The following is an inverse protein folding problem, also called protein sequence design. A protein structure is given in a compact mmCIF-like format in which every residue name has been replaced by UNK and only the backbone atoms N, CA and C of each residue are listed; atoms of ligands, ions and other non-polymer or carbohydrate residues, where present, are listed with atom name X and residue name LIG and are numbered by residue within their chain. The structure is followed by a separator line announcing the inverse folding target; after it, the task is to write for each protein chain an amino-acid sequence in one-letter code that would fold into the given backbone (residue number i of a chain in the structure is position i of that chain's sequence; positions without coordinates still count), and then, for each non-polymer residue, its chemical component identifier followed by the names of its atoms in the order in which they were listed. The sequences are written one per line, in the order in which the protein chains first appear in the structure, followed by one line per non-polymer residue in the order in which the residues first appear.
data_IF_751594529731
#
_entry.id   IF_751594529731
#
_cell.length_a   1.000
_cell.length_b   1.000
_cell.length_c   1.000
_cell.angle_alpha   90.00
_cell.angle_beta   90.00
_cell.angle_gamma   90.00
#
_symmetry.space_group_name_H-M   'P 1'
#
loop_
_entity.id
_entity.type
_entity.pdbx_description
1 polymer ?
#
# COMPACT_ATOMS: atom_id res chain seq x y z
N UNK A 1 -70.27 13.09 2.03
CA UNK A 1 -70.33 13.51 1.08
C UNK A 1 -69.98 14.29 0.45
N UNK A 2 -69.76 13.51 -0.94
CA UNK A 2 -70.10 13.96 -2.69
C UNK A 2 -69.06 14.87 -2.64
N UNK A 3 -67.26 14.30 -3.76
CA UNK A 3 -67.25 13.73 -4.52
C UNK A 3 -67.63 15.13 -6.15
N UNK A 4 -66.23 15.39 -6.75
CA UNK A 4 -66.63 15.65 -8.50
C UNK A 4 -65.00 14.90 -8.58
N UNK A 5 -66.20 13.62 -9.67
CA UNK A 5 -65.61 13.21 -10.66
C UNK A 5 -65.19 13.90 -12.12
N UNK A 6 -64.14 13.66 -12.92
CA UNK A 6 -64.39 13.11 -14.39
C UNK A 6 -62.78 13.60 -14.61
N UNK A 7 -62.42 12.42 -15.88
CA UNK A 7 -62.89 11.64 -16.84
C UNK A 7 -61.47 11.42 -17.69
N UNK A 8 -60.98 10.35 -17.88
CA UNK A 8 -59.70 9.91 -18.98
C UNK A 8 -60.52 10.10 -20.29
N UNK A 9 -59.81 10.49 -21.37
CA UNK A 9 -59.82 10.57 -23.14
C UNK A 9 -58.47 9.91 -23.03
N UNK A 10 -58.32 8.59 -23.61
CA UNK A 10 -57.22 7.87 -24.49
C UNK A 10 -57.78 8.62 -25.75
N UNK A 11 -56.73 8.53 -26.67
CA UNK A 11 -56.68 8.69 -28.49
C UNK A 11 -55.51 8.65 -28.77
N UNK A 12 -55.49 7.26 -29.52
CA UNK A 12 -54.77 6.55 -30.32
C UNK A 12 -54.13 7.43 -31.86
N UNK A 13 -53.16 7.03 -31.76
CA UNK A 13 -52.40 7.41 -33.46
C UNK A 13 -51.43 6.11 -33.89
N UNK A 14 -52.44 5.14 -34.71
CA UNK A 14 -51.48 4.12 -35.03
C UNK A 14 -50.68 4.25 -36.45
N UNK A 15 -49.80 3.95 -36.59
CA UNK A 15 -49.08 3.43 -37.10
C UNK A 15 -47.98 3.90 -38.37
N UNK A 16 -46.81 3.73 -38.61
CA UNK A 16 -46.38 3.28 -40.29
C UNK A 16 -44.50 2.37 -39.70
N UNK A 17 -44.58 1.57 -40.45
CA UNK A 17 -43.28 0.93 -40.08
C UNK A 17 -42.45 1.26 -41.07
N UNK A 18 -41.33 1.24 -40.39
CA UNK A 18 -39.82 1.06 -40.63
C UNK A 18 -39.05 -0.02 -40.46
N UNK A 19 -38.69 -0.95 -41.34
CA UNK A 19 -38.04 -2.03 -40.91
C UNK A 19 -36.67 -1.38 -41.15
N UNK A 20 -35.64 -1.83 -40.41
CA UNK A 20 -34.06 -1.23 -40.28
C UNK A 20 -33.28 -3.21 -39.77
N UNK A 21 -32.88 -3.53 -41.09
CA UNK A 21 -31.73 -5.11 -40.79
C UNK A 21 -31.02 -5.18 -39.57
N UNK A 22 -31.19 -5.38 -38.49
CA UNK A 22 -29.92 -5.28 -37.63
C UNK A 22 -29.16 -6.38 -38.26
N UNK A 23 -28.04 -6.20 -38.48
CA UNK A 23 -26.76 -7.07 -39.01
C UNK A 23 -25.83 -8.08 -38.06
N UNK A 24 -26.18 -8.98 -37.63
CA UNK A 24 -25.69 -9.85 -36.76
C UNK A 24 -24.16 -10.37 -37.52
N UNK A 25 -23.25 -9.63 -36.70
CA UNK A 25 -21.70 -10.33 -37.17
C UNK A 25 -21.58 -11.42 -36.19
N UNK A 26 -21.88 -12.47 -36.31
CA UNK A 26 -21.35 -13.83 -35.98
C UNK A 26 -20.31 -14.13 -35.84
N UNK A 27 -18.71 -14.01 -36.09
CA UNK A 27 -17.87 -14.63 -35.91
C UNK A 27 -17.27 -15.98 -35.37
N UNK A 28 -18.03 -16.99 -36.85
CA UNK A 28 -18.22 -18.66 -36.73
C UNK A 28 -16.00 -19.02 -36.74
N UNK A 29 -15.95 -19.59 -35.76
CA UNK A 29 -14.50 -20.05 -36.08
C UNK A 29 -14.26 -21.21 -37.49
N UNK A 30 -13.53 -21.31 -37.88
CA UNK A 30 -13.37 -22.79 -38.83
C UNK A 30 -12.75 -23.75 -37.99
N UNK A 31 -13.26 -24.94 -37.78
CA UNK A 31 -12.50 -26.31 -37.29
C UNK A 31 -11.82 -27.00 -38.66
N UNK A 32 -10.85 -27.53 -38.55
CA UNK A 32 -10.48 -28.49 -39.68
C UNK A 32 -9.62 -29.26 -39.08
N UNK A 33 -9.78 -30.51 -38.83
CA UNK A 33 -8.62 -31.80 -38.21
C UNK A 33 -7.74 -32.35 -39.09
N UNK A 34 -6.64 -32.55 -38.18
CA UNK A 34 -5.91 -33.85 -38.53
C UNK A 34 -5.17 -34.60 -40.09
N UNK A 35 -4.03 -34.41 -39.29
CA UNK A 35 -3.21 -35.82 -39.44
C UNK A 35 -1.59 -35.63 -39.01
N UNK A 36 -0.85 -36.99 -38.77
CA UNK A 36 0.58 -36.55 -38.80
C UNK A 36 2.15 -36.54 -38.98
N UNK A 37 2.99 -36.36 -38.26
CA UNK A 37 4.61 -36.43 -38.32
C UNK A 37 5.17 -37.44 -39.19
N UNK A 38 6.66 -36.85 -39.42
CA UNK A 38 7.62 -37.92 -39.20
C UNK A 38 8.95 -36.61 -38.68
N UNK A 39 9.30 -37.26 -37.22
CA UNK A 39 10.79 -37.08 -36.78
C UNK A 39 11.74 -38.24 -37.66
N UNK A 40 13.18 -37.80 -37.01
CA UNK A 40 13.59 -38.42 -36.37
C UNK A 40 14.88 -37.55 -36.09
N UNK A 41 15.41 -38.31 -34.84
CA UNK A 41 16.99 -38.69 -34.36
C UNK A 41 18.06 -37.46 -34.63
N UNK A 42 19.42 -37.29 -33.65
CA UNK A 42 19.63 -37.42 -32.74
C UNK A 42 20.70 -36.92 -32.40
N UNK A 43 21.43 -37.40 -30.88
CA UNK A 43 22.76 -37.20 -30.53
C UNK A 43 22.93 -36.05 -28.94
N UNK A 44 22.98 -36.52 -28.25
CA UNK A 44 24.56 -36.47 -27.17
C UNK A 44 24.41 -35.34 -26.43
N UNK A 45 24.41 -35.30 -25.11
CA UNK A 45 24.24 -34.76 -24.04
C UNK A 45 26.09 -34.24 -24.17
N UNK A 46 26.48 -32.95 -23.24
CA UNK A 46 26.25 -33.08 -21.87
C UNK A 46 26.69 -31.60 -21.25
N UNK A 47 25.93 -31.61 -20.12
CA UNK A 47 26.12 -30.62 -18.85
C UNK A 47 27.38 -29.77 -18.73
N UNK A 48 27.45 -28.52 -19.18
CA UNK A 48 28.69 -27.76 -18.15
C UNK A 48 28.21 -27.54 -16.68
N UNK A 49 28.08 -27.89 -15.60
CA UNK A 49 28.23 -27.30 -14.61
C UNK A 49 29.52 -26.27 -14.44
N UNK A 50 29.01 -24.92 -14.31
CA UNK A 50 29.51 -24.42 -13.38
C UNK A 50 29.25 -24.15 -12.09
N UNK A 51 29.95 -24.85 -11.21
CA UNK A 51 30.09 -24.54 -9.78
C UNK A 51 31.08 -23.00 -9.65
N UNK A 52 29.84 -22.05 -9.78
CA UNK A 52 30.33 -21.06 -9.13
C UNK A 52 30.60 -20.96 -7.63
N UNK A 53 31.87 -20.95 -6.88
CA UNK A 53 32.63 -21.36 -5.74
C UNK A 53 31.59 -20.30 -4.53
N UNK A 54 31.11 -20.97 -3.58
CA UNK A 54 30.37 -20.00 -2.31
C UNK A 54 31.43 -19.27 -1.93
N UNK A 55 31.88 -18.41 -2.78
CA UNK A 55 32.58 -17.27 -1.32
C UNK A 55 31.67 -16.80 -0.16
N UNK A 56 32.27 -17.82 0.77
CA UNK A 56 32.05 -17.23 2.24
C UNK A 56 33.41 -15.91 2.40
N UNK A 57 32.14 -14.62 2.14
CA UNK A 57 32.99 -13.68 2.20
C UNK A 57 32.02 -12.48 2.89
N UNK A 58 32.35 -11.73 4.43
CA UNK A 58 31.48 -11.49 5.29
C UNK A 58 30.01 -11.22 5.13
N UNK A 59 29.30 -11.95 6.07
CA UNK A 59 28.18 -11.13 6.85
C UNK A 59 28.35 -9.65 7.26
N UNK A 60 28.86 -8.70 6.62
CA UNK A 60 28.13 -7.63 6.63
C UNK A 60 26.61 -7.99 6.94
N UNK A 61 26.47 -7.27 8.14
CA UNK A 61 24.86 -7.29 8.67
C UNK A 61 23.95 -6.49 8.06
N UNK A 62 23.63 -7.38 6.53
CA UNK A 62 22.43 -6.30 5.69
C UNK A 62 21.33 -6.08 6.30
N UNK A 63 20.93 -5.27 6.34
CA UNK A 63 20.02 -4.17 6.82
C UNK A 63 18.70 -4.81 6.24
N UNK A 64 18.00 -5.55 7.35
CA UNK A 64 16.67 -5.87 6.77
C UNK A 64 15.76 -5.06 6.04
N UNK A 65 15.05 -5.14 4.53
CA UNK A 65 14.44 -4.25 4.17
C UNK A 65 13.39 -4.53 4.27
N UNK A 66 12.44 -3.51 3.81
CA UNK A 66 11.01 -3.48 4.07
C UNK A 66 10.45 -4.42 3.24
N UNK A 67 11.01 -4.85 2.05
CA UNK A 67 10.40 -5.96 0.78
C UNK A 67 10.63 -7.35 1.11
N UNK A 68 11.97 -7.33 2.53
CA UNK A 68 12.27 -8.89 2.39
C UNK A 68 10.65 -9.97 2.99
N UNK A 69 10.95 -11.40 2.69
CA UNK A 69 9.64 -12.03 2.22
C UNK A 69 9.11 -12.37 4.13
N UNK A 70 10.40 -12.56 5.08
CA UNK A 70 10.65 -12.30 6.23
C UNK A 70 9.77 -11.55 7.32
N UNK A 71 9.81 -9.96 6.81
CA UNK A 71 9.41 -9.12 7.19
C UNK A 71 7.67 -8.99 6.87
N UNK A 72 7.57 -9.15 5.27
CA UNK A 72 6.36 -9.04 4.79
C UNK A 72 5.41 -9.87 5.63
N UNK A 73 5.90 -11.24 5.94
CA UNK A 73 5.26 -12.46 6.43
C UNK A 73 4.82 -12.00 7.70
N UNK A 74 5.34 -11.12 8.51
CA UNK A 74 4.86 -10.41 10.30
C UNK A 74 4.43 -9.57 9.98
N UNK A 75 4.61 -8.59 9.08
CA UNK A 75 4.06 -7.16 8.94
C UNK A 75 2.21 -8.08 8.74
N UNK A 76 2.23 -9.12 7.58
CA UNK A 76 0.93 -9.75 6.59
C UNK A 76 0.52 -10.22 8.33
N UNK A 77 1.01 -11.17 8.90
CA UNK A 77 0.09 -11.56 10.09
C UNK A 77 -0.20 -10.68 11.28
N UNK A 78 0.38 -9.60 11.35
CA UNK A 78 -0.23 -8.18 12.56
C UNK A 78 -0.84 -7.19 11.87
N UNK A 79 -1.23 -7.49 10.87
CA UNK A 79 -2.07 -6.29 10.05
C UNK A 79 -3.00 -7.00 10.43
N UNK A 80 -3.90 -8.16 10.09
CA UNK A 80 -5.23 -8.81 10.12
C UNK A 80 -5.97 -8.79 8.95
N UNK A 81 -7.16 -9.71 9.04
CA UNK A 81 -7.40 -9.88 7.75
C UNK A 81 -9.09 -9.56 8.46
N UNK A 82 -9.98 -8.75 8.14
CA UNK A 82 -11.16 -8.08 8.80
C UNK A 82 -11.94 -8.06 7.48
N UNK A 83 -13.14 -9.02 6.31
CA UNK A 83 -13.73 -8.66 5.40
C UNK A 83 -14.65 -7.46 5.28
N UNK A 84 -15.24 -7.39 6.44
CA UNK A 84 -16.21 -6.30 6.68
C UNK A 84 -15.60 -4.82 6.67
N UNK A 85 -14.27 -4.68 7.04
CA UNK A 85 -13.56 -3.45 7.41
C UNK A 85 -12.67 -3.06 6.18
N UNK A 86 -12.37 -4.26 5.65
CA UNK A 86 -11.81 -4.15 3.69
C UNK A 86 -12.79 -3.85 2.77
N UNK A 87 -13.78 -4.51 3.04
CA UNK A 87 -14.85 -4.76 1.91
C UNK A 87 -15.72 -3.78 2.43
N UNK A 88 -15.77 -2.39 3.00
CA UNK A 88 -16.88 -1.44 3.53
C UNK A 88 -17.34 -0.57 2.32
N UNK A 89 -18.65 -0.52 2.33
CA UNK A 89 -19.73 -0.10 1.54
C UNK A 89 -18.96 1.52 1.23
N UNK A 90 -18.94 1.38 -0.39
CA UNK A 90 -18.17 2.90 -0.76
C UNK A 90 -19.32 3.69 -1.50
N UNK A 91 -19.03 5.30 -0.72
CA UNK A 91 -19.50 6.23 -1.08
C UNK A 91 -20.00 5.88 -2.89
N UNK A 92 -20.52 5.45 -3.72
CA UNK A 92 -20.33 5.51 -5.22
C UNK A 92 -21.53 5.34 -5.62
N UNK A 93 -22.41 5.62 -6.85
CA UNK A 93 -23.20 5.18 -7.29
C UNK A 93 -24.03 3.79 -7.31
N UNK A 94 -24.86 3.56 -6.77
CA UNK A 94 -25.40 2.69 -6.22
C UNK A 94 -25.89 2.02 -7.37
N UNK A 95 -25.67 0.04 -7.70
CA UNK A 95 -26.32 -0.77 -8.30
C UNK A 95 -27.19 -1.46 -7.64
N UNK A 96 -28.38 -1.86 -8.20
CA UNK A 96 -29.02 -3.14 -7.37
C UNK A 96 -28.35 -4.49 -7.41
N UNK A 97 -28.67 -4.80 -5.82
CA UNK A 97 -27.61 -6.06 -5.89
C UNK A 97 -28.17 -7.65 -6.40
N UNK A 98 -27.52 -8.37 -6.81
CA UNK A 98 -27.61 -9.43 -7.06
C UNK A 98 -27.67 -11.28 -6.05
N UNK A 99 -29.19 -11.75 -5.93
CA UNK A 99 -28.73 -12.38 -5.53
C UNK A 99 -28.77 -13.98 -5.88
N UNK A 100 -28.21 -14.84 -4.68
CA UNK A 100 -27.90 -15.86 -5.48
C UNK A 100 -28.10 -16.98 -4.08
N UNK A 101 -28.86 -18.22 -4.93
CA UNK A 101 -28.97 -19.26 -3.54
C UNK A 101 -27.66 -20.50 -3.66
N UNK A 102 -26.87 -20.47 -2.60
CA UNK A 102 -25.96 -21.27 -2.52
C UNK A 102 -25.33 -22.35 -1.35
N UNK A 103 -25.65 -23.44 -1.95
CA UNK A 103 -24.84 -24.28 -0.88
C UNK A 103 -23.73 -24.02 0.00
N UNK A 104 -23.55 -24.58 1.25
CA UNK A 104 -22.80 -24.70 2.56
C UNK A 104 -21.13 -24.85 1.78
N UNK A 105 -20.85 -25.48 0.64
CA UNK A 105 -19.72 -25.62 -0.13
C UNK A 105 -19.42 -24.08 -1.23
N UNK A 106 -20.53 -23.68 -1.91
CA UNK A 106 -20.01 -22.69 -2.32
C UNK A 106 -20.27 -21.34 -1.35
N UNK A 107 -20.93 -21.98 -0.51
CA UNK A 107 -20.41 -20.44 0.49
C UNK A 107 -19.42 -19.77 0.86
N UNK A 108 -17.96 -21.34 1.24
CA UNK A 108 -17.06 -21.46 1.78
C UNK A 108 -16.34 -21.23 0.42
N UNK A 109 -15.94 -21.40 -0.62
CA UNK A 109 -15.78 -21.19 -1.71
C UNK A 109 -15.50 -19.55 -2.33
N UNK A 110 -16.97 -19.07 -1.93
CA UNK A 110 -17.07 -17.64 -2.04
C UNK A 110 -16.12 -17.08 -0.81
N UNK A 111 -16.24 -17.74 0.03
CA UNK A 111 -15.75 -16.81 1.41
C UNK A 111 -14.10 -16.98 1.17
N UNK A 112 -13.15 -17.86 0.56
CA UNK A 112 -12.19 -18.08 0.30
C UNK A 112 -11.69 -17.43 -0.78
N UNK A 113 -12.51 -17.11 -2.08
CA UNK A 113 -11.98 -16.33 -2.98
C UNK A 113 -12.39 -14.35 -2.68
N UNK A 114 -13.11 -14.45 -1.32
CA UNK A 114 -13.12 -13.23 -0.86
C UNK A 114 -11.65 -12.59 0.04
N UNK A 115 -11.22 -14.02 0.59
CA UNK A 115 -9.97 -13.66 1.13
C UNK A 115 -8.95 -13.05 0.06
N UNK A 116 -8.97 -14.71 -0.64
CA UNK A 116 -7.60 -13.96 -1.82
C UNK A 116 -8.08 -12.42 -2.20
N UNK A 117 -9.08 -12.10 -2.56
CA UNK A 117 -9.06 -10.75 -3.22
C UNK A 117 -9.06 -9.86 -2.19
N UNK A 118 -9.05 -9.86 -1.10
CA UNK A 118 -8.66 -9.10 0.50
C UNK A 118 -7.23 -8.99 0.53
N UNK A 119 -6.31 -9.93 0.41
CA UNK A 119 -5.04 -10.27 0.15
C UNK A 119 -4.31 -9.06 -0.87
N UNK A 120 -4.96 -9.47 -2.18
CA UNK A 120 -4.15 -8.13 -3.38
C UNK A 120 -4.47 -6.97 -2.80
N UNK A 121 -5.88 -6.84 -2.17
CA UNK A 121 -6.25 -5.07 -1.60
C UNK A 121 -5.57 -4.83 -1.11
N UNK A 122 -5.00 -5.59 0.23
CA UNK A 122 -4.09 -5.14 1.01
C UNK A 122 -2.80 -5.22 1.22
N UNK A 123 -2.11 -5.14 -0.23
CA UNK A 123 -0.55 -5.48 -0.62
C UNK A 123 -0.16 -4.19 -0.45
N UNK A 124 0.85 -3.77 0.64
CA UNK A 124 1.42 -2.97 1.36
C UNK A 124 2.32 -1.77 0.47
N UNK A 125 2.34 -0.99 0.09
CA UNK A 125 3.15 0.06 -0.50
C UNK A 125 4.56 -0.01 -0.11
N UNK A 126 4.97 -0.16 -1.25
CA UNK A 126 7.23 0.27 -1.13
C UNK A 126 6.83 1.52 0.24
N UNK A 127 8.17 1.04 0.86
CA UNK A 127 8.46 2.38 1.97
C UNK A 127 10.03 2.59 0.90
N UNK A 128 9.87 3.84 0.75
CA UNK A 128 10.90 4.26 0.12
C UNK A 128 11.91 5.21 0.72
N UNK A 129 13.20 5.42 0.45
CA UNK A 129 13.77 7.32 0.95
C UNK A 129 13.48 8.15 0.48
N UNK A 130 13.88 9.44 0.87
CA UNK A 130 13.43 10.58 0.03
C UNK A 130 14.74 10.74 -0.87
N UNK A 131 14.21 11.03 -2.15
CA UNK A 131 14.94 11.10 -3.45
C UNK A 131 15.90 12.11 -3.50
N UNK A 132 17.19 11.99 -3.66
CA UNK A 132 17.96 13.59 -3.96
C UNK A 132 17.40 14.43 -5.47
N UNK A 133 17.41 15.51 -4.65
CA UNK A 133 17.25 16.57 -5.91
C UNK A 133 18.46 16.40 -7.09
N UNK A 134 17.36 16.81 -8.20
CA UNK A 134 17.92 16.65 -9.57
C UNK A 134 18.62 18.18 -9.86
N UNK A 135 19.95 18.28 -9.78
CA UNK A 135 20.62 19.29 -10.45
C UNK A 135 21.53 19.37 -11.11
N UNK A 136 20.85 19.15 -12.25
CA UNK A 136 21.76 18.50 -13.51
C UNK A 136 21.41 19.38 -15.32
N UNK A 137 22.85 20.04 -15.03
CA UNK A 137 23.03 21.46 -16.21
C UNK A 137 23.23 20.59 -17.58
N UNK A 138 22.52 20.49 -18.83
CA UNK A 138 23.12 19.80 -19.62
C UNK A 138 23.76 20.78 -20.54
N UNK A 139 23.61 22.02 -20.98
CA UNK A 139 24.08 23.27 -21.85
C UNK A 139 23.63 24.53 -21.34
N UNK A 140 24.41 25.36 -21.46
CA UNK A 140 24.51 27.13 -21.50
C UNK A 140 24.64 27.83 -22.39
N UNK A 141 24.11 28.19 -22.85
CA UNK A 141 24.08 29.46 -23.62
C UNK A 141 23.74 31.25 -23.47
N UNK A 142 24.64 31.53 -22.98
CA UNK A 142 24.43 33.15 -22.63
C UNK A 142 23.83 34.03 -23.81
N UNK A 143 24.30 33.40 -24.90
CA UNK A 143 23.80 34.41 -26.07
C UNK A 143 22.13 34.62 -25.65
N UNK A 144 21.44 33.57 -25.16
CA UNK A 144 19.68 33.74 -25.44
C UNK A 144 19.34 34.30 -23.75
N UNK A 145 20.34 34.79 -22.63
CA UNK A 145 20.17 35.51 -22.15
C UNK A 145 19.30 36.42 -21.98
N UNK A 146 17.83 37.09 -21.39
CA UNK A 146 17.10 38.25 -21.67
C UNK A 146 16.45 38.56 -23.02
N UNK A 147 16.52 37.05 -23.92
CA UNK A 147 15.76 37.12 -24.73
C UNK A 147 14.07 36.44 -24.61
N UNK A 148 13.82 36.00 -23.55
CA UNK A 148 12.79 35.66 -23.22
C UNK A 148 12.60 35.50 -21.61
N UNK A 149 11.39 35.73 -21.31
CA UNK A 149 10.89 36.51 -19.71
C UNK A 149 10.80 34.62 -18.97
N UNK A 150 9.69 33.93 -19.58
CA UNK A 150 9.39 32.83 -18.70
C UNK A 150 10.43 31.61 -19.32
N UNK A 151 10.31 30.35 -18.47
CA UNK A 151 10.92 29.32 -19.07
C UNK A 151 10.37 28.26 -19.82
N UNK A 152 10.74 27.52 -20.69
CA UNK A 152 10.20 26.55 -21.67
C UNK A 152 10.76 25.14 -20.56
N UNK A 153 9.03 24.58 -20.89
CA UNK A 153 9.35 23.07 -20.17
C UNK A 153 8.97 22.34 -21.31
N UNK A 154 10.26 21.15 -22.06
CA UNK A 154 10.36 20.21 -23.09
C UNK A 154 9.96 18.97 -22.77
N UNK A 155 9.03 18.52 -22.65
CA UNK A 155 8.96 16.86 -22.29
C UNK A 155 8.57 15.77 -23.83
N UNK A 156 9.03 14.76 -23.86
CA UNK A 156 8.84 13.64 -24.71
C UNK A 156 8.23 13.00 -23.73
N UNK A 157 7.12 12.56 -24.93
CA UNK A 157 5.81 11.93 -24.61
C UNK A 157 5.46 10.74 -25.41
N UNK A 158 7.04 9.92 -25.82
CA UNK A 158 6.83 8.46 -26.51
C UNK A 158 6.49 7.85 -25.07
N UNK A 159 5.23 6.91 -25.97
CA UNK A 159 4.33 6.41 -24.61
C UNK A 159 5.64 4.58 -23.70
N UNK A 160 6.42 4.52 -24.99
CA UNK A 160 6.83 3.10 -24.73
C UNK A 160 8.07 3.11 -23.59
N UNK A 161 8.68 4.40 -23.13
CA UNK A 161 9.05 4.85 -22.43
C UNK A 161 8.63 4.88 -20.90
N UNK A 162 9.06 4.69 -19.52
CA UNK A 162 8.81 4.49 -18.50
C UNK A 162 8.76 6.03 -17.84
N UNK A 163 8.25 6.41 -17.00
CA UNK A 163 7.52 7.77 -16.24
C UNK A 163 9.45 8.03 -15.80
N UNK A 164 9.91 7.16 -15.00
CA UNK A 164 11.11 7.60 -14.49
C UNK A 164 12.46 7.85 -15.38
N UNK A 165 12.04 7.24 -16.57
CA UNK A 165 13.52 7.14 -17.22
C UNK A 165 13.29 8.53 -18.64
N UNK A 166 11.94 8.79 -18.47
CA UNK A 166 11.54 9.94 -19.28
C UNK A 166 12.69 11.37 -19.38
N UNK A 167 13.08 12.02 -20.30
CA UNK A 167 13.61 13.15 -20.56
C UNK A 167 12.71 14.29 -20.34
N UNK A 168 12.66 15.41 -19.30
CA UNK A 168 12.16 16.20 -19.25
C UNK A 168 13.22 17.33 -19.14
N UNK A 169 13.08 18.42 -19.64
CA UNK A 169 14.16 19.83 -19.84
C UNK A 169 13.89 20.75 -19.35
N UNK A 170 14.45 21.93 -18.95
CA UNK A 170 13.87 23.08 -18.73
C UNK A 170 15.04 23.87 -19.19
N UNK A 171 14.02 24.90 -19.75
CA UNK A 171 15.01 26.40 -20.45
C UNK A 171 14.87 27.60 -19.69
N UNK A 172 15.91 27.74 -19.55
CA UNK A 172 15.59 28.77 -18.44
C UNK A 172 15.96 30.46 -19.07
N UNK A 173 15.65 31.52 -18.51
CA UNK A 173 15.59 32.83 -19.36
C UNK A 173 16.54 32.97 -19.43
N UNK A 174 17.96 32.51 -18.47
CA UNK A 174 19.21 32.50 -18.64
C UNK A 174 19.93 31.92 -19.23
N UNK A 175 19.14 31.11 -20.28
CA UNK A 175 19.98 31.05 -21.65
C UNK A 175 20.30 29.33 -20.62
N UNK A 176 20.27 28.65 -19.85
CA UNK A 176 20.96 27.60 -19.04
C UNK A 176 19.28 26.32 -19.73
N UNK A 177 19.92 25.23 -20.55
CA UNK A 177 19.60 23.92 -20.31
C UNK A 177 19.62 22.66 -19.16
N UNK A 178 18.69 23.26 -18.36
CA UNK A 178 18.61 21.99 -17.63
C UNK A 178 17.81 20.61 -17.22
N UNK A 179 18.31 19.74 -16.63
CA UNK A 179 16.82 19.02 -16.36
C UNK A 179 15.81 19.29 -15.24
N UNK A 180 14.27 19.00 -15.25
CA UNK A 180 13.26 19.81 -14.71
C UNK A 180 13.65 19.06 -13.04
N UNK A 181 13.48 19.91 -12.08
CA UNK A 181 13.03 18.74 -10.71
C UNK A 181 12.13 18.08 -10.46
N UNK A 182 12.24 17.26 -9.77
CA UNK A 182 10.95 16.06 -9.44
C UNK A 182 9.74 16.95 -9.04
N UNK A 183 9.58 17.89 -8.14
CA UNK A 183 8.31 18.37 -8.73
C UNK A 183 7.70 18.94 -10.17
N UNK A 184 8.86 19.29 -10.90
CA UNK A 184 8.41 19.85 -12.22
C UNK A 184 7.82 18.61 -13.29
N UNK A 185 8.63 17.88 -12.69
CA UNK A 185 8.88 16.06 -14.09
C UNK A 185 7.55 15.54 -13.72
N UNK A 186 7.00 15.21 -11.59
CA UNK A 186 5.46 14.91 -11.40
C UNK A 186 3.97 15.90 -12.22
N UNK A 187 5.04 17.11 -12.22
CA UNK A 187 3.30 17.63 -12.86
C UNK A 187 3.51 17.65 -14.16
N UNK A 188 4.44 17.94 -15.03
CA UNK A 188 5.00 17.18 -16.58
C UNK A 188 4.05 16.38 -17.36
N UNK A 189 4.31 15.28 -16.30
CA UNK A 189 3.63 13.86 -16.36
C UNK A 189 2.18 13.53 -16.35
N UNK A 190 1.60 14.12 -15.05
CA UNK A 190 0.40 14.02 -14.94
C UNK A 190 -0.26 15.41 -15.79
N UNK A 191 0.19 16.07 -16.58
CA UNK A 191 -0.62 16.96 -17.64
C UNK A 191 -0.62 16.24 -18.82
N UNK A 192 0.38 15.04 -19.21
CA UNK A 192 0.56 14.80 -20.62
C UNK A 192 0.04 13.32 -20.14
N UNK A 193 0.45 12.65 -18.89
CA UNK A 193 -0.33 11.14 -18.80
C UNK A 193 -0.82 11.02 -17.74
N UNK A 194 -2.57 11.72 -17.89
CA UNK A 194 -3.28 12.14 -16.33
C UNK A 194 -3.37 10.83 -15.81
N UNK A 195 -2.96 10.34 -14.53
CA UNK A 195 -3.93 9.14 -13.75
C UNK A 195 -4.77 9.80 -12.84
N UNK A 196 -5.77 8.46 -12.39
CA UNK A 196 -6.87 8.90 -12.02
C UNK A 196 -6.32 8.96 -10.45
N UNK A 197 -6.74 9.99 -9.59
CA UNK A 197 -6.88 10.58 -8.56
C UNK A 197 -5.74 11.45 -7.67
N UNK A 198 -4.52 11.73 -8.65
CA UNK A 198 -3.68 12.57 -9.17
C UNK A 198 -4.47 14.01 -9.16
N UNK A 199 -3.69 15.44 -8.86
CA UNK A 199 -4.11 16.63 -9.46
C UNK A 199 -3.38 17.22 -9.97
N UNK A 200 -2.58 18.08 -10.83
CA UNK A 200 -1.42 18.94 -11.05
C UNK A 200 -0.97 19.63 -10.36
N UNK A 201 -2.05 21.15 -9.48
CA UNK A 201 -2.01 21.16 -8.61
C UNK A 201 -2.17 20.54 -6.95
N UNK A 202 -1.09 20.91 -5.59
CA UNK A 202 -1.13 20.45 -4.79
C UNK A 202 -2.03 20.27 -3.81
N UNK A 203 -3.07 19.11 -3.49
CA UNK A 203 -4.30 19.40 -2.89
C UNK A 203 -4.65 20.22 -1.42
N UNK A 204 -4.98 21.06 -1.29
CA UNK A 204 -5.53 21.94 -0.20
C UNK A 204 -5.66 21.33 1.22
N UNK A 205 -6.11 20.20 1.00
CA UNK A 205 -6.08 19.04 2.21
C UNK A 205 -4.96 18.86 2.93
N UNK A 206 -4.04 18.70 1.88
CA UNK A 206 -2.83 18.76 2.49
C UNK A 206 -1.64 19.95 3.10
N UNK A 207 -2.34 21.37 3.36
CA UNK A 207 -2.07 21.77 4.38
C UNK A 207 -2.00 21.77 5.93
N UNK A 208 -1.00 21.73 6.53
CA UNK A 208 -0.91 21.54 8.33
C UNK A 208 -2.24 21.51 9.12
N UNK A 209 -3.09 22.81 8.98
CA UNK A 209 -4.27 22.77 9.71
C UNK A 209 -5.46 21.93 9.01
N UNK A 210 -5.50 21.86 7.82
CA UNK A 210 -6.46 21.01 7.13
C UNK A 210 -6.29 19.61 7.71
N UNK A 211 -5.12 18.94 7.45
CA UNK A 211 -4.45 17.90 7.92
C UNK A 211 -5.01 17.58 9.45
N UNK A 212 -4.91 18.47 10.21
CA UNK A 212 -5.24 18.26 11.52
C UNK A 212 -6.61 18.22 11.90
N UNK A 213 -7.26 18.87 11.05
CA UNK A 213 -8.83 18.74 11.10
C UNK A 213 -8.73 17.24 10.91
N UNK A 214 -8.76 16.38 10.12
CA UNK A 214 -8.80 14.92 9.08
C UNK A 214 -8.48 13.99 10.44
N UNK A 215 -7.34 14.46 11.24
CA UNK A 215 -7.06 13.46 12.31
C UNK A 215 -8.46 13.82 13.43
N UNK A 216 -9.01 14.99 13.48
CA UNK A 216 -9.46 14.73 14.63
C UNK A 216 -10.82 14.33 14.30
N UNK A 217 -11.22 13.92 13.39
CA UNK A 217 -12.18 12.99 12.59
C UNK A 217 -12.33 11.48 12.40
N UNK A 218 -10.93 10.78 12.77
CA UNK A 218 -10.56 9.87 12.73
C UNK A 218 -10.18 9.32 11.36
N UNK A 219 -10.01 9.93 10.68
CA UNK A 219 -9.63 9.89 8.98
C UNK A 219 -8.58 9.66 8.30
N UNK A 220 -7.64 9.11 9.18
CA UNK A 220 -6.11 8.84 8.92
C UNK A 220 -6.02 8.24 7.96
N UNK A 221 -7.03 7.07 7.93
CA UNK A 221 -6.85 6.13 6.64
C UNK A 221 -6.80 7.16 5.18
N UNK A 222 -7.97 7.77 5.02
CA UNK A 222 -8.48 8.49 4.11
C UNK A 222 -7.35 9.51 3.86
N UNK A 223 -6.59 10.26 4.48
CA UNK A 223 -5.51 11.22 4.47
C UNK A 223 -4.35 10.14 3.92
N UNK A 224 -4.30 8.99 4.28
CA UNK A 224 -3.00 7.76 3.52
C UNK A 224 -3.45 7.19 2.15
N UNK A 225 -4.63 6.90 1.72
CA UNK A 225 -5.26 6.91 0.75
C UNK A 225 -4.73 8.09 -0.26
N UNK A 226 -5.60 9.26 0.03
CA UNK A 226 -5.09 10.48 -0.40
C UNK A 226 -3.85 10.75 -1.12
N UNK A 227 -3.00 10.64 -0.12
CA UNK A 227 -1.56 10.47 0.10
C UNK A 227 -0.93 9.86 -1.28
N UNK A 228 -1.18 8.70 -1.07
CA UNK A 228 -0.94 7.59 -2.14
C UNK A 228 -0.84 7.51 -3.76
N UNK A 229 -2.14 8.06 -3.93
CA UNK A 229 -3.13 8.78 -4.72
C UNK A 229 -2.41 9.79 -5.97
N UNK A 230 -2.45 10.93 -5.06
CA UNK A 230 -1.47 12.38 -5.24
C UNK A 230 -0.38 12.46 -5.52
N UNK A 231 0.71 11.86 -4.55
CA UNK A 231 2.01 11.85 -5.07
C UNK A 231 3.04 10.23 -5.34
N UNK A 232 4.32 10.60 -5.58
CA UNK A 232 5.01 9.26 -5.37
C UNK A 232 5.79 9.01 -3.93
N UNK A 233 6.03 7.40 -3.61
CA UNK A 233 6.47 6.87 -2.50
C UNK A 233 7.79 7.39 -2.13
N UNK A 234 8.64 8.13 -2.91
CA UNK A 234 9.53 8.57 -2.86
C UNK A 234 9.97 10.44 -2.78
N UNK A 235 8.76 10.65 -2.77
CA UNK A 235 8.76 12.08 -2.36
C UNK A 235 8.92 12.24 -1.32
N UNK A 236 9.39 14.27 -0.71
CA UNK A 236 9.55 14.63 0.63
C UNK A 236 8.06 14.47 1.35
N UNK A 237 7.03 15.45 0.30
CA UNK A 237 5.71 15.33 0.82
C UNK A 237 5.14 14.34 1.27
N UNK A 238 5.01 12.86 0.05
CA UNK A 238 4.48 11.67 0.81
C UNK A 238 5.30 11.02 2.19
N UNK A 239 6.62 10.94 2.29
CA UNK A 239 7.48 11.00 3.65
C UNK A 239 6.60 11.69 4.38
N UNK A 240 6.67 12.90 4.59
CA UNK A 240 6.35 14.18 5.49
C UNK A 240 4.61 14.05 5.90
N UNK A 241 3.80 13.40 5.41
CA UNK A 241 2.44 13.53 5.55
C UNK A 241 2.70 12.18 6.48
N UNK A 242 3.15 10.84 5.61
CA UNK A 242 3.10 9.99 6.39
C UNK A 242 3.45 9.71 8.01
N UNK A 243 4.95 10.12 8.00
CA UNK A 243 5.35 10.11 9.22
C UNK A 243 4.45 11.02 10.49
N UNK A 244 3.82 12.21 9.86
CA UNK A 244 2.92 13.11 10.71
C UNK A 244 1.69 11.83 10.73
N UNK A 245 1.25 11.22 9.91
CA UNK A 245 -0.06 10.75 10.47
C UNK A 245 0.18 9.39 11.26
N UNK A 246 1.37 8.86 11.33
CA UNK A 246 1.66 7.73 12.05
C UNK A 246 2.12 8.46 13.44
N UNK A 247 2.80 9.47 13.48
CA UNK A 247 3.07 10.32 15.05
C UNK A 247 1.56 10.92 15.41
N UNK A 248 0.70 11.33 15.08
CA UNK A 248 -0.46 11.82 15.06
C UNK A 248 -1.40 10.74 15.73
N UNK A 249 -0.92 9.02 15.09
CA UNK A 249 -1.49 8.24 15.93
C UNK A 249 -1.26 7.45 16.97
N UNK A 250 0.04 7.67 17.13
CA UNK A 250 1.12 7.28 18.02
C UNK A 250 0.92 8.21 19.62
N UNK A 251 0.60 9.88 19.05
CA UNK A 251 -0.17 10.07 20.09
C UNK A 251 -0.93 10.04 21.20
N UNK A 252 -2.19 9.20 20.01
CA UNK A 252 -3.55 9.11 20.54
C UNK A 252 -3.77 7.82 20.59
N UNK A 253 -2.69 6.96 20.16
CA UNK A 253 -3.23 5.14 20.59
C UNK A 253 -4.06 4.74 19.74
N UNK A 254 -4.36 5.54 18.74
CA UNK A 254 -5.47 5.30 17.50
C UNK A 254 -4.82 4.05 16.66
N UNK A 255 -3.98 3.11 16.82
CA UNK A 255 -3.48 2.38 16.03
C UNK A 255 -4.46 1.15 15.47
N UNK A 256 -5.81 0.71 16.05
CA UNK A 256 -6.75 0.23 15.40
C UNK A 256 -7.19 0.67 13.80
N UNK A 257 -7.16 1.61 13.90
CA UNK A 257 -7.47 2.59 12.57
C UNK A 257 -7.29 2.22 11.48
N UNK A 258 -5.89 1.91 11.27
CA UNK A 258 -4.70 1.40 10.26
C UNK A 258 -4.79 0.03 10.08
N UNK A 259 -5.36 -0.75 11.10
CA UNK A 259 -5.53 -2.53 11.71
C UNK A 259 -6.37 -2.74 10.23
N UNK A 260 -6.28 -3.72 9.56
CA UNK A 260 -6.84 -4.59 8.48
C UNK A 260 -6.62 -3.34 6.99
N UNK A 261 -5.82 -2.77 7.30
CA UNK A 261 -5.56 -1.89 5.95
C UNK A 261 -3.82 -1.84 5.53
N UNK A 262 -4.01 -1.70 4.04
CA UNK A 262 -2.52 -1.64 3.41
C UNK A 262 -1.48 -0.88 3.96
N UNK A 263 -2.05 -0.13 4.81
CA UNK A 263 -0.86 1.22 5.59
C UNK A 263 -0.84 0.25 7.05
N UNK A 264 -0.58 -0.57 7.81
CA UNK A 264 -0.55 -1.00 8.84
C UNK A 264 1.21 -1.05 8.73
N UNK A 265 1.63 -1.79 7.66
CA UNK A 265 3.09 -2.45 7.92
C UNK A 265 3.79 -1.04 7.92
N UNK A 266 3.75 0.37 6.93
CA UNK A 266 4.28 1.46 6.59
C UNK A 266 4.46 2.01 8.19
N UNK A 267 2.97 1.94 8.83
CA UNK A 267 3.30 2.23 10.70
C UNK A 267 3.99 1.62 10.83
N UNK A 268 4.32 0.31 11.30
CA UNK A 268 4.81 -0.88 12.16
C UNK A 268 5.98 -0.70 11.81
N UNK A 269 6.90 -0.29 10.29
CA UNK A 269 7.77 -0.40 10.13
C UNK A 269 8.50 1.13 10.54
N UNK A 270 7.87 2.35 10.16
CA UNK A 270 8.25 3.58 10.83
C UNK A 270 8.35 3.62 12.38
N UNK A 271 8.04 3.13 12.94
CA UNK A 271 7.96 2.85 14.84
C UNK A 271 9.06 2.09 15.31
N UNK A 272 9.28 1.19 14.52
CA UNK A 272 10.48 -0.14 14.42
C UNK A 272 12.03 0.53 14.06
N UNK A 273 12.04 1.66 13.06
CA UNK A 273 12.94 2.23 12.54
C UNK A 273 13.44 3.74 13.60
N UNK A 274 12.01 4.22 14.18
CA UNK A 274 12.30 5.57 15.39
C UNK A 274 12.38 4.78 16.74
N UNK A 275 12.58 3.17 16.65
CA UNK A 275 12.35 2.80 18.19
C UNK A 275 11.45 3.49 19.28
N UNK A 276 9.91 3.51 18.70
CA UNK A 276 8.87 3.88 19.31
C UNK A 276 7.85 3.35 19.00
N UNK A 277 7.60 1.92 19.77
CA UNK A 277 7.13 0.78 19.21
C UNK A 277 5.85 0.71 20.28
N UNK A 278 6.82 0.97 21.89
CA UNK A 278 5.99 1.34 22.91
C UNK A 278 4.19 1.39 23.61
N UNK A 279 3.98 2.34 22.41
CA UNK A 279 2.31 2.58 22.44
C UNK A 279 1.69 1.70 21.33
N UNK A 280 2.66 0.97 20.66
CA UNK A 280 1.77 -0.30 19.53
C UNK A 280 1.75 -1.61 20.24
N UNK A 281 3.10 -1.78 20.71
CA UNK A 281 3.10 -2.72 21.83
C UNK A 281 1.71 -3.10 22.77
N UNK A 282 1.43 -2.14 23.62
CA UNK A 282 0.84 -1.63 24.76
C UNK A 282 -0.85 -2.34 23.70
N UNK A 283 -1.15 -1.60 22.86
CA UNK A 283 -2.50 -1.67 22.14
C UNK A 283 -2.84 -3.11 21.93
N UNK A 284 -1.49 -3.84 21.62
CA UNK A 284 -1.79 -5.46 21.31
C UNK A 284 -2.12 -6.10 22.61
N UNK A 285 -0.97 -6.02 23.34
CA UNK A 285 -1.60 -6.90 24.48
C UNK A 285 -3.13 -6.46 25.16
N UNK A 286 -3.13 -4.87 25.40
CA UNK A 286 -4.63 -4.77 25.35
C UNK A 286 -5.92 -5.65 24.55
N UNK A 287 -5.53 -5.94 23.88
CA UNK A 287 -6.46 -6.38 22.66
C UNK A 287 -6.32 -8.09 22.63
N UNK A 288 -5.32 -8.56 23.68
CA UNK A 288 -5.21 -9.84 23.60
C UNK A 288 -4.37 -10.88 22.10
N UNK A 289 -3.55 -9.52 21.60
CA UNK A 289 -3.12 -10.26 20.64
C UNK A 289 -1.22 -10.17 20.58
N UNK A 290 -1.69 -11.37 21.99
CA UNK A 290 0.24 -11.49 22.56
C UNK A 290 0.84 -12.02 20.99
N UNK A 291 0.51 -12.58 20.24
CA UNK A 291 1.17 -13.54 19.16
C UNK A 291 1.65 -12.35 18.62
N UNK A 292 1.10 -11.46 18.50
CA UNK A 292 1.34 -9.86 17.60
C UNK A 292 2.26 -9.13 17.55
N UNK A 293 2.21 -9.04 19.52
CA UNK A 293 2.94 -8.36 20.08
C UNK A 293 4.31 -9.05 20.11
N UNK A 294 4.27 -10.68 20.09
CA UNK A 294 6.10 -11.08 20.22
C UNK A 294 6.21 -11.03 18.93
N UNK A 295 5.58 -11.23 17.97
CA UNK A 295 6.04 -11.01 16.31
C UNK A 295 6.41 -9.62 16.31
N UNK A 296 6.09 -8.52 16.85
CA UNK A 296 6.39 -7.10 16.66
C UNK A 296 8.05 -7.25 17.41
N UNK A 297 8.08 -7.25 18.34
CA UNK A 297 9.37 -8.15 19.41
C UNK A 297 10.11 -8.46 18.34
N UNK A 298 9.87 -9.35 17.90
CA UNK A 298 10.97 -10.27 16.90
C UNK A 298 11.48 -9.37 15.61
N UNK A 299 10.44 -9.10 15.04
CA UNK A 299 10.79 -7.84 13.88
C UNK A 299 11.78 -6.90 14.96
N UNK A 300 11.75 -6.11 15.71
CA UNK A 300 12.77 -5.37 16.23
C UNK A 300 13.89 -5.78 16.36
N UNK A 301 14.06 -7.07 16.68
CA UNK A 301 15.13 -7.53 17.24
C UNK A 301 15.70 -7.56 16.00
N UNK A 302 14.91 -8.27 14.79
CA UNK A 302 15.50 -8.17 13.29
C UNK A 302 15.93 -7.38 12.97
N UNK A 303 15.88 -6.24 12.94
CA UNK A 303 16.31 -4.60 12.24
C UNK A 303 17.14 -4.17 13.08
N UNK A 304 17.51 -4.42 14.33
CA UNK A 304 18.22 -3.99 15.58
C UNK A 304 18.99 -4.86 15.87
N UNK A 305 19.95 -5.78 15.67
CA UNK A 305 20.66 -7.30 16.04
C UNK A 305 21.69 -6.65 17.14
N UNK A 306 21.94 -5.34 17.35
CA UNK A 306 23.15 -4.78 17.97
C UNK A 306 22.08 -4.71 19.62
N UNK A 307 21.10 -4.33 19.17
CA UNK A 307 20.53 -3.79 20.35
C UNK A 307 20.36 -4.80 22.19
N UNK A 308 20.35 -4.24 22.99
CA UNK A 308 20.58 -4.95 24.32
C UNK A 308 19.36 -6.16 24.29
N UNK A 309 18.33 -5.44 23.85
CA UNK A 309 17.58 -6.50 24.11
C UNK A 309 17.43 -7.88 23.23
N UNK A 310 17.91 -7.23 22.27
CA UNK A 310 17.83 -8.54 20.49
C UNK A 310 19.17 -9.85 21.37
N UNK A 311 20.19 -9.04 22.32
CA UNK A 311 21.51 -10.00 22.59
C UNK A 311 21.15 -10.90 23.77
N UNK A 312 20.25 -9.75 24.63
CA UNK A 312 20.04 -10.90 26.48
C UNK A 312 18.73 -11.88 25.59
N UNK A 313 17.90 -11.72 24.48
CA UNK A 313 17.04 -12.34 24.11
C UNK A 313 17.86 -14.04 23.81
N UNK A 314 18.68 -13.58 22.87
CA UNK A 314 19.38 -14.44 22.37
C UNK A 314 20.35 -15.39 23.28
N UNK A 315 20.72 -14.68 24.37
CA UNK A 315 21.51 -15.38 25.30
C UNK A 315 20.53 -16.25 26.39
N UNK A 316 19.06 -15.76 26.90
CA UNK A 316 18.46 -16.27 27.48
C UNK A 316 17.31 -17.51 26.47
N UNK A 317 17.46 -17.54 25.10
CA UNK A 317 17.07 -17.90 23.91
C UNK A 317 15.32 -17.88 24.60
N UNK A 318 14.92 -16.51 24.63
CA UNK A 318 13.68 -16.16 25.27
C UNK A 318 12.66 -16.37 24.25
N UNK A 319 11.60 -17.12 24.27
CA UNK A 319 10.34 -17.38 23.53
C UNK A 319 8.92 -16.88 24.28
N UNK A 320 8.20 -16.02 23.01
CA UNK A 320 6.64 -15.85 23.70
C UNK A 320 6.69 -14.55 24.38
N UNK A 321 6.03 -14.72 25.60
CA UNK A 321 6.42 -13.39 26.41
C UNK A 321 7.30 -13.11 27.05
N UNK A 322 8.23 -13.96 27.06
CA UNK A 322 9.69 -13.56 27.68
C UNK A 322 10.43 -12.49 27.05
N UNK A 323 9.87 -12.86 25.90
CA UNK A 323 10.95 -12.01 24.76
C UNK A 323 10.15 -10.29 25.08
N UNK A 324 9.02 -10.59 25.27
CA UNK A 324 8.43 -9.16 25.51
C UNK A 324 8.84 -8.36 26.52
N UNK A 325 8.87 -9.14 27.71
CA UNK A 325 9.73 -9.14 29.12
C UNK A 325 10.91 -8.46 28.96
N UNK A 326 12.16 -9.28 28.39
CA UNK A 326 13.26 -8.61 27.85
C UNK A 326 13.00 -7.50 27.20
N UNK A 327 12.27 -7.52 26.63
CA UNK A 327 12.48 -5.88 26.08
C UNK A 327 11.74 -4.83 26.54
N UNK A 328 10.82 -4.89 27.47
CA UNK A 328 10.11 -4.31 28.30
C UNK A 328 11.43 -3.57 29.12
N UNK A 329 12.10 -4.83 29.89
CA UNK A 329 13.39 -4.28 30.72
C UNK A 329 14.76 -3.72 30.30
N UNK A 330 14.83 -3.55 29.26
CA UNK A 330 15.70 -3.33 28.49
C UNK A 330 16.23 -2.12 27.77
N UNK A 331 15.38 -1.88 26.93
CA UNK A 331 14.60 -0.85 25.49
C UNK A 331 13.54 -0.45 25.86
N UNK A 332 12.41 -0.57 26.22
CA UNK A 332 11.12 0.20 26.20
C UNK A 332 11.32 1.45 26.99
N UNK A 333 11.32 2.23 26.33
CA UNK A 333 10.55 3.94 27.60
C UNK A 333 9.56 3.62 28.33
N UNK A 334 8.73 3.13 28.22
CA UNK A 334 7.61 2.52 28.89
C UNK A 334 7.32 1.28 29.60
N UNK A 335 8.99 0.92 29.73
CA UNK A 335 8.91 -0.56 30.17
C UNK A 335 8.04 -1.36 31.66
N UNK A 336 8.02 -0.35 32.75
CA UNK A 336 7.26 -0.74 33.60
C UNK A 336 5.68 -0.69 33.32
N UNK A 337 5.14 -0.01 32.64
CA UNK A 337 3.56 0.13 32.08
C UNK A 337 3.33 -1.32 31.33
N UNK A 338 4.55 -1.56 30.45
CA UNK A 338 4.31 -2.91 29.65
C UNK A 338 4.13 -3.90 30.76
N UNK A 339 5.22 -3.88 31.56
CA UNK A 339 5.33 -5.01 32.62
C UNK A 339 4.00 -5.27 33.35
N UNK A 340 3.25 -4.05 33.43
CA UNK A 340 2.25 -4.13 34.32
C UNK A 340 1.35 -4.91 33.72
N UNK A 341 0.82 -4.07 32.02
CA UNK A 341 -0.27 -4.70 31.51
C UNK A 341 0.03 -6.54 31.25
N UNK A 342 0.98 -6.81 30.98
CA UNK A 342 1.39 -8.12 30.71
C UNK A 342 1.15 -8.96 32.01
N UNK A 343 1.62 -8.42 32.92
CA UNK A 343 0.50 -9.45 34.57
C UNK A 343 -0.48 -9.22 34.52
N UNK A 344 -1.48 -8.29 33.92
CA UNK A 344 -2.87 -7.90 34.38
C UNK A 344 -3.39 -9.35 33.24
N UNK A 345 -3.18 -9.16 31.93
CA UNK A 345 -2.81 -9.95 30.70
C UNK A 345 -2.77 -11.91 31.17
N UNK A 346 -1.56 -11.77 32.55
CA UNK A 346 -1.44 -12.60 32.53
C UNK A 346 -2.37 -13.64 33.70
N UNK A 347 -2.74 -12.70 35.02
CA UNK A 347 -3.85 -13.27 35.72
C UNK A 347 -5.16 -12.95 35.11
N UNK A 348 -5.80 -12.46 34.03
CA UNK A 348 -7.41 -12.68 33.37
C UNK A 348 -6.76 -13.98 32.81
N UNK A 349 -5.96 -14.32 32.13
CA UNK A 349 -5.66 -15.41 31.24
C UNK A 349 -5.94 -17.26 32.28
N UNK A 350 -4.97 -16.71 33.35
CA UNK A 350 -4.77 -17.59 34.90
C UNK A 350 -6.23 -17.96 35.23
N UNK A 351 -7.01 -16.38 35.18
CA UNK A 351 -8.30 -16.47 35.60
C UNK A 351 -9.57 -17.57 34.43
N UNK A 352 -9.58 -16.93 33.61
CA UNK A 352 -10.37 -18.20 32.26
C UNK A 352 -9.99 -19.62 32.05
N UNK A 353 -8.64 -19.63 31.80
CA UNK A 353 -8.32 -21.07 32.50
C UNK A 353 -8.57 -22.02 33.68
N UNK A 354 -8.94 -21.38 34.86
CA UNK A 354 -9.17 -21.99 36.27
C UNK A 354 -10.58 -21.96 35.94
N UNK A 355 -11.88 -21.19 34.89
CA UNK A 355 -13.25 -20.99 35.04
C UNK A 355 -13.88 -22.24 34.21
N UNK A 356 -12.72 -22.54 33.08
CA UNK A 356 -13.57 -23.52 31.96
C UNK A 356 -13.16 -24.77 32.53
#
# INVERSE_FOLDING_TARGET
MAAFRTRASWRHLTCSRGAERFFFCARTRPSTLLQPLPGPCGAGSPCRRLASEAACGNSEIQKRTFMDEEVQSILIKMTGLNLQKIFKPALQKLKPPTYKLMTQAQLEEATRQAVEAAKVQLKMPPVLEERAPINDVLAEDKILEGTVTAKYVFTDISYNIPHRERFIVVREPSGTLRKASWEERDRMIQIYFPKEGRRILTPIIFKEENVKTMYSQDRHADVLNLCIAQFEPDSAEYIKIHHQTYEDIDKHGKYDLLRSTRHFGGMAWYFINEKKIDGLLIDQIQRDLVDDATSLVQLYHMVHPEGQSAQEAKEQAAEGLNLIKVFAKTEAQMGAYIELILQTYQDAFINHSAAS
#
